data_IF_254691110252
#
_entry.id   IF_254691110252
#
_cell.length_a   1.000
_cell.length_b   1.000
_cell.length_c   1.000
_cell.angle_alpha   90.00
_cell.angle_beta   90.00
_cell.angle_gamma   90.00
#
_symmetry.space_group_name_H-M   'P 1'
#
loop_
_entity.id
_entity.type
_entity.pdbx_description
1 polymer ?
#
# COMPACT_ATOMS: atom_id res chain seq x y z
N UNK A 1 69.60 -29.32 48.31
CA UNK A 1 67.61 -29.80 48.58
C UNK A 1 66.60 -29.01 48.35
N UNK A 2 66.19 -28.20 47.57
CA UNK A 2 65.70 -26.99 47.19
C UNK A 2 64.61 -27.71 45.98
N UNK A 3 63.41 -27.54 45.73
CA UNK A 3 62.38 -26.95 45.19
C UNK A 3 61.12 -27.09 45.14
N UNK A 4 60.19 -26.53 46.50
CA UNK A 4 58.54 -27.38 46.79
C UNK A 4 58.05 -26.47 45.71
N UNK A 5 57.55 -27.66 44.24
CA UNK A 5 56.73 -26.68 43.14
C UNK A 5 55.31 -26.27 43.93
N UNK A 6 54.71 -24.95 44.32
CA UNK A 6 53.77 -24.77 44.23
C UNK A 6 52.39 -24.84 43.46
N UNK A 7 51.64 -25.59 43.45
CA UNK A 7 50.49 -25.53 41.98
C UNK A 7 49.77 -24.32 41.99
N UNK A 8 49.73 -23.83 40.70
CA UNK A 8 48.88 -22.91 40.52
C UNK A 8 47.59 -22.86 40.76
N UNK A 9 47.10 -22.28 41.76
CA UNK A 9 45.48 -22.40 41.95
C UNK A 9 45.17 -21.47 41.06
N UNK A 10 43.91 -22.22 39.90
CA UNK A 10 43.18 -21.43 38.77
C UNK A 10 42.13 -20.52 39.65
N UNK A 11 42.17 -19.87 39.87
CA UNK A 11 40.95 -18.91 40.12
C UNK A 11 39.94 -19.14 39.14
N UNK A 12 39.31 -19.37 39.81
CA UNK A 12 37.64 -19.48 39.63
C UNK A 12 37.75 -18.10 38.55
N UNK A 13 37.18 -18.69 37.22
CA UNK A 13 36.87 -17.17 36.49
C UNK A 13 35.61 -16.90 37.46
N UNK A 14 35.25 -15.47 37.48
CA UNK A 14 33.96 -14.88 38.17
C UNK A 14 33.01 -15.24 36.88
N UNK A 15 32.02 -15.86 37.29
CA UNK A 15 30.55 -16.17 36.74
C UNK A 15 30.56 -14.30 36.11
N UNK A 16 30.47 -13.70 35.42
CA UNK A 16 30.31 -12.81 34.52
C UNK A 16 29.14 -13.20 34.98
N UNK A 17 28.11 -12.09 35.82
CA UNK A 17 26.72 -11.59 35.40
C UNK A 17 26.11 -10.93 34.47
N UNK A 18 26.10 -11.76 33.55
CA UNK A 18 24.99 -11.06 32.20
C UNK A 18 23.85 -10.50 32.63
N UNK A 19 24.26 -8.67 32.40
CA UNK A 19 23.66 -8.05 32.87
C UNK A 19 21.82 -8.01 32.71
N UNK A 20 20.99 -8.31 33.59
CA UNK A 20 19.72 -8.56 34.00
C UNK A 20 19.38 -8.16 32.30
N UNK A 21 19.13 -8.29 31.09
CA UNK A 21 17.77 -8.28 30.58
C UNK A 21 17.25 -6.66 29.92
N UNK A 22 18.14 -5.78 30.00
CA UNK A 22 17.70 -5.34 28.42
C UNK A 22 17.85 -5.68 26.92
N UNK A 23 16.60 -6.53 26.98
CA UNK A 23 16.15 -6.79 25.63
C UNK A 23 16.89 -5.68 24.90
N UNK A 24 17.64 -6.29 23.88
CA UNK A 24 17.93 -4.97 22.70
C UNK A 24 16.12 -4.90 21.64
N UNK A 25 16.47 -2.99 22.00
CA UNK A 25 15.50 -2.58 21.52
C UNK A 25 14.60 -3.71 20.33
N UNK A 26 13.92 -3.83 20.62
CA UNK A 26 12.96 -5.07 19.15
C UNK A 26 13.37 -4.34 17.97
N UNK A 27 13.43 -3.96 16.97
CA UNK A 27 13.75 -3.61 15.61
C UNK A 27 11.85 -3.94 15.14
N UNK A 28 11.37 -2.52 14.74
CA UNK A 28 9.96 -2.53 14.16
C UNK A 28 10.07 -2.87 12.98
N UNK A 29 9.33 -4.27 12.96
CA UNK A 29 9.81 -4.70 11.11
C UNK A 29 9.18 -3.71 10.03
N UNK A 30 9.71 -3.68 9.15
CA UNK A 30 8.36 -2.92 8.20
C UNK A 30 7.11 -3.15 7.71
N UNK A 31 7.13 -4.23 7.86
CA UNK A 31 5.90 -5.25 7.84
C UNK A 31 4.50 -3.93 8.56
N UNK A 32 4.90 -4.11 10.16
CA UNK A 32 4.33 -3.36 11.44
C UNK A 32 3.72 -1.72 10.44
N UNK A 33 4.44 -0.87 10.31
CA UNK A 33 4.38 -0.23 9.30
C UNK A 33 3.35 0.21 8.05
N UNK A 34 3.24 -1.25 7.20
CA UNK A 34 2.58 -1.06 6.34
C UNK A 34 1.00 -1.49 7.00
N UNK A 35 1.13 -2.59 8.17
CA UNK A 35 -0.17 -2.74 8.90
C UNK A 35 -0.67 -1.32 9.30
N UNK A 36 -0.17 -0.49 10.18
CA UNK A 36 -0.13 1.22 10.88
C UNK A 36 -0.85 1.87 9.68
N UNK A 37 -0.37 1.78 7.87
CA UNK A 37 -0.52 2.71 7.12
C UNK A 37 -2.11 2.06 7.01
N UNK A 38 -2.41 0.66 6.38
CA UNK A 38 -3.34 0.11 6.34
C UNK A 38 -4.43 0.73 7.77
N UNK A 39 -4.45 0.69 8.42
CA UNK A 39 -5.20 0.82 10.09
C UNK A 39 -5.31 2.39 9.70
N UNK A 40 -4.80 3.19 9.39
CA UNK A 40 -4.71 4.46 9.47
C UNK A 40 -5.69 5.12 7.99
N UNK A 41 -5.13 4.47 6.76
CA UNK A 41 -6.10 4.72 5.88
C UNK A 41 -7.43 4.04 6.04
N UNK A 42 -8.17 3.51 6.58
CA UNK A 42 -9.04 3.16 7.03
C UNK A 42 -10.03 4.16 7.80
N UNK A 43 -9.09 4.49 8.86
CA UNK A 43 -9.08 5.69 9.49
C UNK A 43 -8.96 6.78 9.03
N UNK A 44 -9.45 7.11 7.67
CA UNK A 44 -9.57 8.31 6.87
C UNK A 44 -8.17 9.33 7.84
N UNK A 45 -7.11 9.02 7.44
CA UNK A 45 -5.82 9.43 7.83
C UNK A 45 -4.65 9.34 6.41
N UNK A 46 -4.77 10.58 5.81
CA UNK A 46 -4.10 10.15 4.54
C UNK A 46 -2.42 10.53 4.90
N UNK A 47 -2.35 11.54 5.27
CA UNK A 47 -0.95 12.28 6.21
C UNK A 47 0.08 10.46 6.92
N UNK A 48 -0.76 9.93 7.93
CA UNK A 48 -0.20 8.71 8.62
C UNK A 48 -0.26 7.84 7.90
N UNK A 49 -1.06 7.64 6.72
CA UNK A 49 -0.61 6.38 5.68
C UNK A 49 0.33 6.89 5.10
N UNK A 50 0.75 7.88 4.11
CA UNK A 50 1.67 8.04 3.15
C UNK A 50 3.21 8.14 4.87
N UNK A 51 3.28 8.73 5.59
CA UNK A 51 4.28 8.33 6.86
C UNK A 51 4.66 6.92 6.87
N UNK A 52 3.70 6.20 7.08
CA UNK A 52 3.97 4.81 7.49
C UNK A 52 4.35 4.42 6.16
N UNK A 53 4.03 4.54 5.08
CA UNK A 53 4.70 4.01 3.50
C UNK A 53 5.78 4.56 3.36
N UNK A 54 6.31 5.85 3.56
CA UNK A 54 7.44 6.32 3.11
C UNK A 54 8.42 5.75 4.54
N UNK A 55 8.25 5.30 5.87
CA UNK A 55 8.67 4.53 7.14
C UNK A 55 9.11 3.01 6.53
N UNK A 56 8.15 2.27 5.98
CA UNK A 56 8.06 0.84 4.98
C UNK A 56 9.41 0.96 4.53
N UNK A 57 9.14 1.74 3.49
CA UNK A 57 10.29 2.25 2.61
C UNK A 57 11.41 2.43 2.91
N UNK A 58 11.35 3.01 3.73
CA UNK A 58 13.50 3.07 4.68
C UNK A 58 13.50 2.18 5.12
N UNK A 59 12.96 1.31 6.12
CA UNK A 59 13.02 0.29 6.59
C UNK A 59 13.16 -1.15 5.28
N UNK A 60 12.65 -1.00 4.18
CA UNK A 60 12.84 -2.23 3.18
C UNK A 60 14.42 -2.15 2.67
N UNK A 61 15.33 -0.78 3.32
CA UNK A 61 16.70 -1.03 2.86
C UNK A 61 17.61 -0.57 3.76
N UNK A 62 17.07 -0.25 4.83
CA UNK A 62 17.84 0.16 6.19
C UNK A 62 18.60 -1.18 6.93
N UNK A 63 19.38 -1.48 6.52
CA UNK A 63 20.36 -2.38 7.07
C UNK A 63 20.70 -1.34 8.20
N UNK A 64 20.66 -1.87 9.38
CA UNK A 64 21.15 -1.30 10.70
C UNK A 64 22.80 -0.58 10.56
N UNK A 65 22.71 0.45 9.38
CA UNK A 65 24.06 1.27 9.99
C UNK A 65 24.76 1.01 10.86
N UNK A 66 24.56 0.65 11.97
CA UNK A 66 25.39 0.69 13.08
C UNK A 66 26.56 -0.66 13.26
N UNK A 67 25.33 -1.87 12.67
CA UNK A 67 26.00 -3.21 13.37
C UNK A 67 25.46 -3.90 12.07
N UNK A 68 25.21 -3.86 11.69
CA UNK A 68 24.81 -4.49 10.31
C UNK A 68 25.50 -4.02 9.15
N UNK A 69 25.80 -2.90 8.65
CA UNK A 69 26.44 -1.98 7.74
C UNK A 69 28.09 -2.80 7.89
N UNK A 70 28.29 -2.74 9.44
CA UNK A 70 30.09 -3.20 10.01
C UNK A 70 30.04 -4.49 9.63
N UNK A 71 28.91 -5.48 9.95
CA UNK A 71 28.93 -6.75 9.91
C UNK A 71 28.94 -7.71 8.45
N UNK A 72 28.26 -6.63 7.43
CA UNK A 72 28.50 -6.80 6.45
C UNK A 72 29.38 -6.72 5.55
N UNK A 73 30.34 -5.57 6.06
CA UNK A 73 31.29 -4.91 5.50
C UNK A 73 32.37 -6.14 6.01
N UNK A 74 32.59 -6.03 6.83
CA UNK A 74 33.47 -7.09 7.96
C UNK A 74 33.13 -8.48 7.54
N UNK A 75 31.90 -9.18 7.10
CA UNK A 75 31.54 -10.27 6.24
C UNK A 75 31.88 -10.50 4.99
N UNK A 76 32.36 -9.40 4.22
CA UNK A 76 32.94 -9.56 2.81
C UNK A 76 34.14 -9.31 3.10
N UNK A 77 34.73 -8.89 3.91
CA UNK A 77 36.30 -8.43 4.02
C UNK A 77 36.78 -10.28 4.61
N UNK A 78 36.19 -11.12 5.75
CA UNK A 78 36.43 -11.82 5.90
C UNK A 78 36.10 -13.23 4.92
N UNK A 79 35.14 -13.05 4.10
CA UNK A 79 35.46 -13.90 2.85
C UNK A 79 36.18 -13.36 1.66
N UNK A 80 36.99 -12.37 1.42
CA UNK A 80 38.04 -12.14 0.77
C UNK A 80 39.02 -12.80 1.53
N UNK A 81 39.33 -12.56 2.57
CA UNK A 81 40.22 -13.21 3.25
C UNK A 81 40.48 -14.73 3.56
N UNK A 82 39.46 -15.08 3.17
CA UNK A 82 39.02 -17.18 3.58
C UNK A 82 38.68 -16.83 4.58
N UNK A 83 38.40 -16.34 5.35
CA UNK A 83 38.18 -16.49 7.27
C UNK A 83 36.12 -17.05 7.37
N UNK A 84 35.87 -16.72 6.13
CA UNK A 84 34.69 -16.76 6.27
C UNK A 84 33.91 -18.24 5.14
N UNK A 85 33.61 -18.84 5.92
CA UNK A 85 32.81 -19.89 4.87
C UNK A 85 31.61 -19.05 4.15
N UNK A 86 31.85 -19.37 2.72
CA UNK A 86 30.71 -18.83 1.52
C UNK A 86 29.04 -18.94 1.95
N UNK A 87 29.12 -20.19 2.24
CA UNK A 87 27.73 -20.48 3.15
C UNK A 87 27.06 -19.65 4.08
N UNK A 88 28.10 -19.49 4.90
CA UNK A 88 27.45 -18.27 5.72
C UNK A 88 27.65 -16.83 5.36
N UNK A 89 28.04 -16.62 4.60
CA UNK A 89 27.66 -15.42 3.84
C UNK A 89 26.71 -15.42 3.07
N UNK A 90 26.06 -16.45 1.94
CA UNK A 90 24.54 -16.58 1.57
C UNK A 90 23.76 -16.55 2.52
N UNK A 91 24.15 -17.54 3.89
CA UNK A 91 22.49 -17.21 4.60
C UNK A 91 22.47 -15.73 5.78
N UNK A 92 23.60 -14.93 4.93
CA UNK A 92 23.20 -13.22 5.66
C UNK A 92 22.58 -12.99 4.82
N UNK A 93 22.95 -13.15 3.33
CA UNK A 93 22.50 -12.54 2.00
C UNK A 93 20.79 -12.70 2.08
N UNK A 94 20.39 -14.02 2.45
CA UNK A 94 19.17 -15.10 1.90
C UNK A 94 18.14 -14.02 3.11
N UNK A 95 18.68 -13.59 4.50
CA UNK A 95 17.38 -13.15 5.81
C UNK A 95 17.29 -11.89 4.64
N UNK A 96 18.35 -11.18 4.18
CA UNK A 96 17.99 -9.54 3.49
C UNK A 96 16.50 -9.65 2.98
N UNK A 97 17.23 -10.85 1.97
CA UNK A 97 16.10 -10.78 1.00
C UNK A 97 14.86 -11.89 1.29
N UNK A 98 14.68 -12.04 2.20
CA UNK A 98 13.43 -12.90 2.71
C UNK A 98 12.37 -11.73 3.38
N UNK A 99 13.06 -10.50 3.92
CA UNK A 99 12.11 -9.66 4.80
C UNK A 99 12.07 -8.58 3.51
N UNK A 100 12.81 -8.65 2.44
CA UNK A 100 12.64 -7.59 1.23
C UNK A 100 11.01 -8.24 0.72
N UNK A 101 11.08 -9.55 0.36
CA UNK A 101 9.86 -9.75 -0.06
C UNK A 101 8.58 -10.56 0.66
N UNK A 102 8.61 -10.24 1.97
CA UNK A 102 7.88 -10.40 3.00
C UNK A 102 7.55 -8.70 2.71
N UNK A 103 8.07 -7.68 2.95
CA UNK A 103 7.89 -6.33 3.12
C UNK A 103 6.87 -5.93 1.18
N UNK A 104 7.64 -6.59 0.30
CA UNK A 104 7.22 -5.93 -0.70
C UNK A 104 5.63 -7.07 -1.18
N UNK A 105 6.09 -7.94 -0.57
CA UNK A 105 4.04 -8.95 -0.53
C UNK A 105 3.15 -8.27 0.66
N UNK A 106 3.49 -7.53 1.59
CA UNK A 106 2.20 -7.03 2.30
C UNK A 106 1.79 -5.84 1.62
N UNK A 107 3.08 -4.78 0.89
CA UNK A 107 3.25 -3.62 0.39
C UNK A 107 2.00 -4.00 -1.15
N UNK A 108 1.84 -4.96 -1.90
CA UNK A 108 1.31 -5.26 -2.96
C UNK A 108 0.16 -5.49 -2.65
N UNK A 109 -0.06 -6.42 -1.38
CA UNK A 109 -1.38 -6.47 -0.70
C UNK A 109 -2.46 -5.33 -0.34
N UNK A 110 -1.70 -4.16 0.24
CA UNK A 110 -1.93 -2.96 1.02
C UNK A 110 -3.14 -2.06 -0.20
N UNK A 111 -1.82 -2.25 -1.51
CA UNK A 111 -2.02 -1.22 -2.89
C UNK A 111 -3.35 -1.87 -3.20
N UNK A 112 -3.30 -3.17 -3.57
CA UNK A 112 -4.14 -3.92 -3.86
C UNK A 112 -5.64 -3.71 -3.61
N UNK A 113 -5.55 -3.92 -1.84
CA UNK A 113 -6.87 -3.40 -1.26
C UNK A 113 -7.43 -2.16 -1.14
N UNK A 114 -6.16 -0.71 -1.28
CA UNK A 114 -6.52 0.15 -1.38
C UNK A 114 -7.26 0.27 -2.92
N UNK A 115 -7.05 -0.22 -4.38
CA UNK A 115 -7.66 0.37 -5.54
C UNK A 115 -8.89 -0.48 -5.22
N UNK A 116 -9.54 -1.53 -4.62
CA UNK A 116 -10.44 -2.04 -4.12
C UNK A 116 -11.73 -1.16 -3.64
N UNK A 117 -10.45 -0.29 -2.71
CA UNK A 117 -11.53 0.33 -2.02
C UNK A 117 -12.07 1.72 -2.84
N UNK A 118 -10.89 2.12 -3.50
CA UNK A 118 -11.26 3.01 -4.71
C UNK A 118 -12.31 2.69 -5.46
N UNK A 119 -12.23 1.57 -6.17
CA UNK A 119 -13.46 1.19 -6.87
C UNK A 119 -15.03 1.16 -6.62
N UNK A 120 -14.72 0.09 -5.19
CA UNK A 120 -16.17 0.14 -4.91
C UNK A 120 -16.52 1.81 -4.05
N UNK A 121 -15.25 2.31 -3.46
CA UNK A 121 -15.95 3.48 -2.66
C UNK A 121 -16.42 5.21 -3.76
N UNK A 122 -15.17 5.37 -4.44
CA UNK A 122 -15.52 6.27 -5.19
C UNK A 122 -16.53 5.89 -6.77
N UNK A 123 -15.89 4.78 -7.50
CA UNK A 123 -16.45 4.63 -8.62
C UNK A 123 -18.10 4.07 -8.53
N UNK A 124 -18.50 3.16 -7.85
CA UNK A 124 -19.68 3.17 -7.17
C UNK A 124 -20.71 3.95 -7.17
N UNK A 125 -20.27 4.58 -5.76
CA UNK A 125 -21.23 5.68 -5.77
C UNK A 125 -20.94 6.88 -7.12
N UNK A 126 -20.47 6.99 -7.59
CA UNK A 126 -20.32 8.15 -8.57
C UNK A 126 -21.27 7.16 -9.61
N UNK A 127 -20.95 6.23 -9.54
CA UNK A 127 -22.18 5.41 -11.13
C UNK A 127 -23.34 5.27 -10.48
N UNK A 128 -23.88 5.52 -9.14
CA UNK A 128 -25.15 5.54 -8.54
C UNK A 128 -25.55 6.59 -8.10
N UNK A 129 -24.79 7.88 -8.17
CA UNK A 129 -25.04 9.33 -8.52
C UNK A 129 -25.31 9.42 -9.68
N UNK A 130 -25.15 9.17 -10.79
CA UNK A 130 -25.16 9.33 -11.77
C UNK A 130 -26.27 9.05 -12.75
N UNK A 131 -26.89 7.42 -11.83
CA UNK A 131 -28.07 6.53 -11.96
C UNK A 131 -28.97 7.32 -11.60
N UNK A 132 -29.05 8.37 -10.31
CA UNK A 132 -30.00 8.81 -9.52
C UNK A 132 -30.37 9.74 -10.08
N UNK A 133 -29.04 10.78 -10.59
CA UNK A 133 -29.29 12.04 -11.70
C UNK A 133 -30.18 11.76 -12.63
N UNK A 134 -29.96 10.69 -14.05
CA UNK A 134 -30.63 10.15 -14.62
C UNK A 134 -32.25 9.94 -14.99
N UNK A 135 -32.27 9.46 -13.05
CA UNK A 135 -33.65 9.05 -12.43
C UNK A 135 -34.42 10.39 -12.55
N UNK A 136 -33.84 11.14 -11.30
CA UNK A 136 -34.44 12.31 -11.14
C UNK A 136 -34.09 13.51 -11.90
N UNK A 137 -34.01 13.82 -13.20
CA UNK A 137 -33.32 14.80 -13.93
C UNK A 137 -34.64 15.60 -14.38
N UNK A 138 -36.42 14.95 -14.48
CA UNK A 138 -36.73 15.81 -14.48
C UNK A 138 -37.84 16.53 -13.60
N UNK A 139 -37.70 16.00 -12.23
CA UNK A 139 -37.68 16.62 -11.21
C UNK A 139 -36.48 17.32 -10.27
N UNK A 140 -35.57 17.67 -10.34
CA UNK A 140 -34.45 17.90 -9.80
C UNK A 140 -34.75 19.49 -10.98
N UNK A 141 -34.35 20.62 -9.93
CA UNK A 141 -34.23 21.96 -10.41
C UNK A 141 -32.90 21.97 -10.67
N UNK A 142 -32.39 23.29 -12.12
CA UNK A 142 -31.08 23.32 -12.46
C UNK A 142 -29.76 23.40 -11.40
N UNK A 143 -30.02 24.28 -10.55
CA UNK A 143 -29.27 24.20 -9.58
C UNK A 143 -28.99 23.43 -8.86
N UNK A 144 -29.44 22.01 -9.30
CA UNK A 144 -29.48 20.71 -7.82
C UNK A 144 -28.74 20.06 -9.29
N UNK A 145 -28.99 19.81 -10.19
CA UNK A 145 -28.39 19.30 -11.25
C UNK A 145 -26.84 19.76 -11.56
N UNK A 146 -26.32 20.96 -11.80
CA UNK A 146 -25.05 21.56 -11.60
C UNK A 146 -24.32 21.25 -10.62
N UNK A 147 -24.47 20.86 -9.43
CA UNK A 147 -24.23 20.65 -8.14
C UNK A 147 -23.66 18.74 -8.16
N UNK A 148 -24.94 18.50 -8.89
CA UNK A 148 -24.23 17.01 -9.02
C UNK A 148 -23.47 16.32 -9.83
N UNK A 149 -23.48 17.45 -10.90
CA UNK A 149 -22.40 17.49 -11.94
C UNK A 149 -20.87 17.45 -11.42
N UNK A 150 -20.46 18.49 -10.71
CA UNK A 150 -19.63 19.24 -10.19
C UNK A 150 -19.14 17.93 -9.25
N UNK A 151 -19.91 17.41 -8.41
CA UNK A 151 -19.36 16.34 -7.49
C UNK A 151 -19.33 15.16 -8.21
N UNK A 152 -19.75 14.98 -9.24
CA UNK A 152 -19.37 13.64 -10.19
C UNK A 152 -17.98 13.77 -10.67
N UNK A 153 -17.71 15.08 -11.07
CA UNK A 153 -16.50 15.52 -11.95
C UNK A 153 -14.83 15.52 -10.52
N UNK A 154 -15.22 16.19 -9.91
CA UNK A 154 -14.39 15.78 -8.43
C UNK A 154 -13.97 14.56 -8.04
N UNK A 155 -15.34 13.96 -7.61
CA UNK A 155 -15.27 12.43 -7.45
C UNK A 155 -14.49 11.69 -8.43
N UNK A 156 -14.61 12.27 -9.96
CA UNK A 156 -13.60 11.33 -10.88
C UNK A 156 -12.13 11.78 -10.88
N UNK A 157 -11.66 13.05 -10.42
CA UNK A 157 -10.95 13.94 -10.43
C UNK A 157 -9.95 12.73 -8.95
N UNK A 158 -10.46 12.60 -7.76
CA UNK A 158 -10.08 12.39 -6.97
C UNK A 158 -9.45 10.69 -6.93
N UNK A 159 -10.74 10.45 -8.00
CA UNK A 159 -10.21 8.67 -8.31
C UNK A 159 -9.30 8.05 -9.38
N UNK A 160 -8.71 8.98 -10.12
CA UNK A 160 -8.42 9.00 -10.95
C UNK A 160 -6.76 9.20 -10.66
N UNK A 161 -6.21 10.37 -9.58
CA UNK A 161 -5.14 10.73 -8.89
C UNK A 161 -4.85 9.95 -8.12
N UNK A 162 -5.73 9.18 -7.47
CA UNK A 162 -5.64 8.43 -6.20
C UNK A 162 -5.24 7.35 -6.86
N UNK A 163 -5.98 6.27 -8.23
CA UNK A 163 -5.77 5.10 -9.10
C UNK A 163 -4.60 5.29 -10.10
N UNK A 164 -4.00 6.35 -10.42
CA UNK A 164 -2.89 6.80 -10.77
C UNK A 164 -1.87 6.46 -9.90
N UNK A 165 -1.37 7.25 -8.94
CA UNK A 165 -0.58 6.80 -7.42
C UNK A 165 -0.32 5.47 -7.15
N UNK A 166 -1.62 4.24 -7.28
CA UNK A 166 -1.47 3.23 -6.82
C UNK A 166 -1.23 2.41 -8.17
N UNK A 167 -1.41 3.02 -9.19
CA UNK A 167 -1.46 2.28 -10.13
C UNK A 167 0.62 1.71 -10.59
N UNK A 168 1.06 2.82 -9.97
CA UNK A 168 2.57 3.47 -10.57
C UNK A 168 3.13 2.42 -9.43
N UNK A 169 2.70 2.07 -8.59
CA UNK A 169 3.52 1.09 -7.24
C UNK A 169 3.17 -0.45 -7.93
N UNK A 170 2.01 -0.50 -8.19
CA UNK A 170 1.54 -2.39 -8.52
C UNK A 170 1.93 -2.59 -10.12
N UNK A 171 3.19 -1.96 -10.88
CA UNK A 171 2.97 -1.92 -11.87
C UNK A 171 2.06 -2.76 -13.50
N UNK A 172 2.31 -3.82 -13.74
CA UNK A 172 1.11 -4.30 -15.33
C UNK A 172 -0.21 -4.04 -14.48
N UNK A 173 -0.46 -4.89 -13.44
CA UNK A 173 -1.35 -5.29 -12.43
C UNK A 173 -2.17 -4.17 -12.27
N UNK A 174 -1.60 -2.70 -11.67
CA UNK A 174 -2.20 -1.66 -11.47
C UNK A 174 -2.56 -1.32 -12.54
N UNK A 175 -2.14 -1.06 -13.71
CA UNK A 175 -2.61 -0.80 -14.79
C UNK A 175 -4.10 -1.35 -15.12
N UNK A 176 -4.13 -2.33 -15.38
CA UNK A 176 -5.19 -3.36 -15.80
C UNK A 176 -6.22 -2.69 -14.65
N UNK A 177 -6.07 -2.40 -13.58
CA UNK A 177 -7.41 -1.69 -12.36
C UNK A 177 -7.94 -0.77 -13.12
N UNK A 178 -6.41 0.81 -13.27
CA UNK A 178 -6.62 1.62 -13.76
C UNK A 178 -7.79 1.88 -14.84
N UNK A 179 -6.80 1.23 -15.60
CA UNK A 179 -7.99 1.07 -17.14
C UNK A 179 -9.65 1.03 -16.85
N UNK A 180 -9.74 -0.11 -15.87
CA UNK A 180 -11.33 -0.34 -15.72
C UNK A 180 -11.99 0.33 -14.81
N UNK A 181 -11.07 1.16 -13.89
CA UNK A 181 -11.43 2.37 -13.17
C UNK A 181 -11.88 3.85 -14.48
N UNK A 182 -11.05 4.37 -15.35
CA UNK A 182 -11.00 5.34 -16.18
C UNK A 182 -12.51 4.55 -17.15
N UNK A 183 -12.61 3.90 -17.67
CA UNK A 183 -13.63 2.84 -18.23
C UNK A 183 -14.98 2.97 -17.71
N UNK A 184 -14.81 2.70 -16.44
CA UNK A 184 -16.26 3.60 -15.42
C UNK A 184 -16.83 4.77 -15.54
N UNK A 185 -15.69 5.25 -15.18
CA UNK A 185 -15.40 7.00 -15.28
C UNK A 185 -16.39 7.61 -16.80
N UNK A 186 -16.05 7.10 -17.72
CA UNK A 186 -16.13 7.25 -18.88
C UNK A 186 -17.71 7.39 -19.07
N UNK A 187 -18.06 5.71 -18.80
CA UNK A 187 -19.50 5.34 -18.54
C UNK A 187 -20.01 6.02 -17.57
N UNK A 188 -19.67 6.65 -16.59
CA UNK A 188 -20.61 7.42 -15.54
C UNK A 188 -20.84 8.94 -16.37
N UNK A 189 -19.71 9.43 -17.41
CA UNK A 189 -19.72 10.65 -17.80
C UNK A 189 -20.54 10.46 -18.91
N UNK A 190 -20.90 9.32 -19.55
CA UNK A 190 -21.63 9.08 -20.62
C UNK A 190 -23.26 8.68 -20.13
N UNK A 191 -23.32 8.25 -19.33
CA UNK A 191 -24.78 8.39 -18.40
C UNK A 191 -25.10 9.85 -18.23
N UNK A 192 -24.88 11.20 -17.78
CA UNK A 192 -24.41 12.25 -17.27
C UNK A 192 -24.87 12.78 -18.82
N UNK A 193 -24.33 12.49 -19.99
CA UNK A 193 -24.07 13.23 -20.98
C UNK A 193 -25.42 13.15 -21.91
N UNK A 194 -25.65 12.00 -21.73
CA UNK A 194 -27.38 11.39 -22.42
C UNK A 194 -28.39 12.18 -21.59
N UNK A 195 -28.40 12.03 -20.24
CA UNK A 195 -29.38 12.44 -19.54
C UNK A 195 -29.51 14.19 -19.81
N UNK A 196 -28.30 14.73 -20.13
CA UNK A 196 -28.63 16.61 -20.89
C UNK A 196 -28.81 16.47 -22.31
N UNK A 197 -28.66 15.42 -23.24
CA UNK A 197 -28.94 15.07 -24.81
C UNK A 197 -30.41 14.70 -24.84
N UNK A 198 -30.83 13.64 -24.05
CA UNK A 198 -32.27 13.10 -24.00
C UNK A 198 -32.70 13.10 -22.91
N UNK A 199 -33.96 13.95 -22.17
CA UNK A 199 -34.15 14.57 -21.15
C UNK A 199 -35.53 13.38 -21.07
N UNK A 200 -35.92 12.96 -22.20
CA UNK A 200 -36.90 12.48 -21.99
C UNK A 200 -36.98 10.53 -21.65
N UNK A 201 -35.50 10.11 -22.46
CA UNK A 201 -35.64 9.27 -22.50
C UNK A 201 -34.34 8.48 -21.30
N UNK A 202 -34.70 7.13 -21.08
CA UNK A 202 -33.73 6.48 -20.40
C UNK A 202 -32.68 5.88 -21.02
N UNK A 203 -31.89 5.92 -20.60
CA UNK A 203 -30.51 5.47 -21.67
C UNK A 203 -29.84 4.35 -21.20
N UNK A 204 -30.40 3.22 -21.77
CA UNK A 204 -29.65 1.29 -21.43
C UNK A 204 -28.41 1.36 -22.42
N UNK A 205 -27.21 1.48 -21.45
CA UNK A 205 -26.09 0.78 -22.83
C UNK A 205 -25.86 -0.09 -23.07
N UNK A 206 -26.80 -1.54 -22.15
CA UNK A 206 -26.55 -2.83 -22.74
C UNK A 206 -27.46 -3.19 -23.72
N UNK A 207 -28.64 -2.52 -24.38
CA UNK A 207 -29.44 -2.57 -25.29
C UNK A 207 -29.34 -1.12 -26.60
N UNK A 208 -28.42 -0.44 -25.97
CA UNK A 208 -27.41 0.58 -26.73
C UNK A 208 -28.83 1.48 -27.09
N UNK A 209 -30.12 1.61 -26.72
CA UNK A 209 -31.90 2.20 -27.09
C UNK A 209 -31.88 2.95 -26.39
N UNK A 210 -32.81 3.63 -26.62
CA UNK A 210 -33.41 4.55 -25.75
C UNK A 210 -34.95 4.37 -25.47
N UNK A 211 -35.26 3.71 -24.36
CA UNK A 211 -36.56 3.82 -24.13
C UNK A 211 -37.33 5.00 -23.40
N UNK A 212 -38.25 5.34 -24.06
CA UNK A 212 -39.09 5.93 -23.94
C UNK A 212 -39.47 5.85 -22.08
N UNK A 213 -39.17 7.05 -21.36
CA UNK A 213 -40.32 7.23 -20.17
C UNK A 213 -41.16 6.63 -20.11
N UNK A 214 -41.89 5.68 -20.45
CA UNK A 214 -43.38 5.10 -20.75
C UNK A 214 -44.22 5.89 -20.01
N UNK A 215 -44.97 6.82 -20.30
CA UNK A 215 -46.23 7.77 -19.33
C UNK A 215 -46.88 7.01 -18.71
N UNK A 216 -46.57 6.53 -17.66
CA UNK A 216 -47.78 6.65 -16.61
C UNK A 216 -48.10 8.07 -16.06
N UNK A 217 -48.66 8.52 -16.88
CA UNK A 217 -50.07 9.21 -17.06
C UNK A 217 -50.85 9.00 -16.38
#
# INVERSE_FOLDING_TARGET
>A
ALDARRPMRRRPRAAERSPRGMSAPTRVSGERFIAWANAAQVAMMPSVTMFCEAMAEQRKYAHDFSKDAKLSTQARTELVFGRLNVSRAESMQMGDREEEEAVSGAERWHFTVLLFNIFFGSVLLMWLQASFLEHGFSVLGDEAKWKVCVSVALSAAIALARGCQAARRLGSRGFTMCGLIVLFVAWAGAKVHFAYACPNHVWNLSTFNCASRGGLA
#
